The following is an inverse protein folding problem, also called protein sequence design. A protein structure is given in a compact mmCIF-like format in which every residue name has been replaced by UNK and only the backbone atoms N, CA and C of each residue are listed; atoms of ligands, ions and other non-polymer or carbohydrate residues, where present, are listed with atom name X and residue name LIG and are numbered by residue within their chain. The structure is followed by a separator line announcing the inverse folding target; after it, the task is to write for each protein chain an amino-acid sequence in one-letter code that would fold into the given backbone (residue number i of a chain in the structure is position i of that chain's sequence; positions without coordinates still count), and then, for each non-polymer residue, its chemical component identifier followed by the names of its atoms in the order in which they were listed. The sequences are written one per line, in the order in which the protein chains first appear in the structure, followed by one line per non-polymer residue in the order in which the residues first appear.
data_IF_818283185539
#
_entry.id   IF_818283185539
#
_cell.length_a   1.000
_cell.length_b   1.000
_cell.length_c   1.000
_cell.angle_alpha   90.00
_cell.angle_beta   90.00
_cell.angle_gamma   90.00
#
_symmetry.space_group_name_H-M   'P 1'
#
loop_
_entity.id
_entity.type
_entity.pdbx_description
1 polymer ?
#
# COMPACT_ATOMS: atom_id res chain seq x y z
N UNK A 1 27.58 7.82 -5.43
CA UNK A 1 27.11 6.61 -6.04
C UNK A 1 25.66 6.39 -6.56
N UNK A 2 25.88 6.27 -7.77
CA UNK A 2 24.19 6.62 -8.41
C UNK A 2 23.35 5.48 -8.43
N UNK A 3 22.17 5.07 -8.11
CA UNK A 3 21.92 3.47 -8.13
C UNK A 3 22.05 2.46 -8.55
N UNK A 4 22.00 3.23 -9.58
CA UNK A 4 22.90 1.81 -10.90
C UNK A 4 24.50 1.43 -10.63
N UNK A 5 24.98 2.26 -9.83
CA UNK A 5 26.45 1.42 -9.32
C UNK A 5 26.40 1.05 -8.04
N UNK A 6 25.13 1.78 -7.12
CA UNK A 6 25.04 0.64 -5.83
C UNK A 6 24.38 -1.15 -6.33
N UNK A 7 23.44 -0.75 -7.47
CA UNK A 7 23.28 -2.02 -7.65
C UNK A 7 24.12 -2.65 -8.19
N UNK A 8 25.11 -2.82 -9.24
CA UNK A 8 26.37 -2.93 -9.40
C UNK A 8 27.27 -3.71 -8.41
N UNK A 9 27.33 -2.93 -7.39
CA UNK A 9 27.92 -3.34 -6.16
C UNK A 9 27.51 -4.45 -5.40
N UNK A 10 26.45 -4.92 -5.08
CA UNK A 10 26.07 -5.78 -4.84
C UNK A 10 26.53 -6.84 -5.08
N UNK A 11 26.88 -7.71 -3.31
CA UNK A 11 27.79 -8.88 -3.86
C UNK A 11 27.00 -10.48 -4.25
N UNK A 12 26.10 -10.17 -5.01
CA UNK A 12 25.18 -11.70 -5.19
C UNK A 12 25.51 -11.89 -7.23
N UNK A 13 25.79 -10.94 -7.53
CA UNK A 13 26.01 -11.64 -9.26
C UNK A 13 26.94 -12.55 -9.44
N UNK A 14 26.36 -13.45 -10.82
CA UNK A 14 27.25 -14.18 -11.10
C UNK A 14 26.96 -13.93 -12.85
N UNK A 15 28.56 -13.43 -13.06
CA UNK A 15 28.96 -12.50 -13.85
C UNK A 15 28.28 -10.78 -14.24
N UNK A 16 28.19 -9.98 -15.14
CA UNK A 16 28.00 -8.69 -15.15
C UNK A 16 26.27 -8.44 -15.34
N UNK A 17 25.98 -7.96 -14.33
CA UNK A 17 24.79 -7.86 -14.28
C UNK A 17 23.93 -6.87 -15.54
N UNK A 18 22.98 -7.36 -16.04
CA UNK A 18 22.49 -6.31 -17.22
C UNK A 18 21.33 -5.53 -16.37
N UNK A 19 21.10 -4.28 -15.98
CA UNK A 19 20.18 -3.61 -15.58
C UNK A 19 19.57 -2.83 -16.15
N UNK A 20 17.66 -2.93 -16.14
CA UNK A 20 16.53 -2.02 -16.69
C UNK A 20 16.11 -1.63 -15.76
N UNK A 21 15.77 0.04 -15.92
CA UNK A 21 14.69 0.93 -14.72
C UNK A 21 13.06 0.31 -14.81
N UNK A 22 12.76 0.15 -13.81
CA UNK A 22 11.25 -0.19 -13.46
C UNK A 22 10.57 0.70 -13.26
N UNK A 23 9.67 1.06 -14.26
CA UNK A 23 8.60 2.06 -14.40
C UNK A 23 7.48 1.91 -13.00
N UNK A 24 6.86 2.80 -12.54
CA UNK A 24 5.68 2.60 -11.51
C UNK A 24 6.22 3.10 -10.17
N UNK A 25 7.64 2.90 -9.70
CA UNK A 25 7.42 3.33 -8.35
C UNK A 25 7.64 5.16 -7.96
N UNK A 26 6.70 5.27 -7.02
CA UNK A 26 6.88 6.61 -7.05
C UNK A 26 7.53 7.00 -5.95
N UNK A 27 8.28 6.37 -4.77
CA UNK A 27 9.09 5.98 -3.77
C UNK A 27 10.26 5.66 -3.82
N UNK A 28 10.14 5.02 -4.54
CA UNK A 28 11.59 3.97 -5.15
C UNK A 28 12.45 4.23 -6.29
N UNK A 29 13.32 3.86 -6.22
CA UNK A 29 14.17 3.53 -7.57
C UNK A 29 14.49 2.09 -7.47
N UNK A 30 13.54 1.26 -9.13
CA UNK A 30 13.18 -0.18 -9.04
C UNK A 30 14.04 -0.50 -10.24
N UNK A 31 14.89 -1.88 -10.25
CA UNK A 31 15.76 -2.50 -11.58
C UNK A 31 15.12 -3.63 -11.84
N UNK A 32 15.00 -4.03 -12.91
CA UNK A 32 14.69 -5.62 -13.60
C UNK A 32 16.48 -5.83 -13.65
N UNK A 33 16.49 -6.88 -12.81
CA UNK A 33 18.14 -7.24 -13.05
C UNK A 33 18.48 -8.74 -13.51
N UNK A 34 19.30 -9.28 -14.75
CA UNK A 34 19.38 -10.38 -14.91
C UNK A 34 20.87 -9.89 -15.26
N UNK A 35 21.33 -11.42 -14.63
CA UNK A 35 22.76 -12.04 -14.45
C UNK A 35 23.04 -13.04 -14.82
N UNK A 36 23.84 -14.25 -15.26
CA UNK A 36 24.10 -15.46 -15.71
C UNK A 36 23.27 -16.21 -15.40
N UNK A 37 23.04 -16.56 -14.50
CA UNK A 37 22.14 -17.46 -13.20
C UNK A 37 20.51 -17.24 -13.10
N UNK A 38 20.11 -15.50 -12.96
CA UNK A 38 18.85 -15.20 -12.45
C UNK A 38 18.24 -14.23 -12.85
N UNK A 39 17.04 -13.70 -13.00
CA UNK A 39 16.37 -12.17 -12.85
C UNK A 39 15.80 -12.25 -12.01
N UNK A 40 15.82 -10.88 -11.69
CA UNK A 40 15.49 -10.88 -10.45
C UNK A 40 14.82 -9.23 -10.98
N UNK A 41 13.99 -8.27 -9.06
CA UNK A 41 13.77 -7.05 -9.10
C UNK A 41 14.89 -7.09 -7.91
N UNK A 42 15.41 -5.27 -8.03
CA UNK A 42 16.22 -4.42 -7.06
C UNK A 42 15.82 -3.58 -6.87
N UNK A 43 15.49 -2.92 -5.72
CA UNK A 43 15.00 -1.73 -5.33
C UNK A 43 16.08 -1.23 -4.40
N UNK A 44 16.47 0.22 -5.04
CA UNK A 44 17.23 0.98 -4.40
C UNK A 44 16.92 2.01 -3.62
N UNK A 45 16.53 2.08 -2.26
CA UNK A 45 15.90 3.24 -1.32
C UNK A 45 16.58 3.29 0.08
N UNK A 46 16.39 4.72 0.43
CA UNK A 46 16.33 4.70 2.06
C UNK A 46 15.21 4.97 2.75
N UNK A 47 15.23 4.57 4.61
CA UNK A 47 14.05 5.24 5.29
C UNK A 47 13.41 6.07 4.64
N UNK A 48 12.20 6.10 4.43
CA UNK A 48 11.20 7.48 4.53
C UNK A 48 10.35 7.93 5.11
N UNK A 49 10.91 8.81 6.67
CA UNK A 49 10.37 9.11 7.56
C UNK A 49 9.19 9.62 7.80
N UNK A 50 9.43 10.84 6.87
CA UNK A 50 8.22 11.49 6.66
C UNK A 50 6.61 10.78 6.12
N UNK A 51 7.02 9.45 5.36
CA UNK A 51 6.04 8.86 5.21
C UNK A 51 6.13 7.47 6.06
N UNK A 52 6.42 7.28 7.03
CA UNK A 52 6.38 6.52 8.06
C UNK A 52 7.06 4.68 7.20
N UNK A 53 8.13 4.96 5.92
CA UNK A 53 8.73 3.60 5.41
C UNK A 53 9.90 3.81 5.87
N UNK A 54 10.01 2.37 7.13
CA UNK A 54 11.19 1.91 7.38
C UNK A 54 11.53 0.68 6.95
N UNK A 55 13.04 0.40 5.97
CA UNK A 55 13.23 -0.38 5.16
C UNK A 55 13.36 -2.04 6.20
N UNK A 56 13.32 -1.67 7.54
CA UNK A 56 13.57 -2.82 8.21
C UNK A 56 12.39 -3.63 8.55
N UNK A 57 11.05 -3.09 8.62
CA UNK A 57 9.88 -3.28 8.53
C UNK A 57 9.24 -3.67 7.26
N UNK A 58 9.57 -3.24 6.02
CA UNK A 58 9.59 -3.72 4.62
C UNK A 58 10.46 -5.12 4.43
N UNK A 59 11.38 -5.10 4.75
CA UNK A 59 12.25 -6.84 4.94
C UNK A 59 11.51 -7.55 5.66
N UNK A 60 11.36 -7.26 6.95
CA UNK A 60 10.64 -8.06 7.85
C UNK A 60 9.09 -8.65 7.13
N UNK A 61 8.39 -8.33 6.57
CA UNK A 61 7.14 -7.90 5.90
C UNK A 61 7.26 -8.95 4.75
N UNK A 62 8.34 -8.53 4.10
CA UNK A 62 8.64 -9.28 2.98
C UNK A 62 8.82 -10.36 2.59
N UNK A 63 9.43 -10.77 3.90
CA UNK A 63 10.11 -12.06 4.12
C UNK A 63 8.99 -13.16 4.76
N UNK A 64 8.51 -12.04 5.84
CA UNK A 64 7.30 -12.96 6.32
C UNK A 64 6.11 -13.20 4.92
N UNK A 65 5.49 -12.24 4.45
CA UNK A 65 4.64 -12.89 2.81
C UNK A 65 5.23 -13.61 1.77
N UNK A 66 6.84 -13.78 1.63
CA UNK A 66 6.99 -14.62 0.81
C UNK A 66 6.63 -16.30 1.87
N UNK A 67 7.31 -16.26 3.22
CA UNK A 67 6.59 -17.76 3.96
C UNK A 67 5.25 -18.27 4.12
N UNK A 68 4.44 -16.54 3.97
CA UNK A 68 2.74 -17.16 3.74
C UNK A 68 2.20 -17.87 2.10
N UNK A 69 3.32 -17.12 1.40
CA UNK A 69 3.06 -17.95 -0.12
C UNK A 69 2.62 -16.59 -0.85
N UNK A 70 2.65 -15.56 -0.15
CA UNK A 70 1.83 -14.13 -1.06
C UNK A 70 2.80 -13.28 -1.71
N UNK A 71 4.21 -13.13 -1.72
CA UNK A 71 5.10 -12.60 -1.67
C UNK A 71 6.22 -13.21 -2.60
N UNK A 72 6.99 -13.13 -3.63
CA UNK A 72 8.09 -13.20 -4.51
C UNK A 72 9.19 -13.32 -3.59
N UNK A 73 10.22 -14.52 -3.16
CA UNK A 73 11.38 -14.77 -2.21
C UNK A 73 12.27 -13.20 -2.07
N UNK A 74 12.75 -13.16 -1.04
CA UNK A 74 13.75 -11.69 -0.89
C UNK A 74 15.35 -12.53 -1.37
N UNK A 75 16.17 -12.82 -2.00
CA UNK A 75 17.24 -13.19 -2.57
C UNK A 75 18.41 -12.38 -1.91
N UNK A 76 18.36 -11.21 -1.45
CA UNK A 76 19.28 -10.35 -0.66
C UNK A 76 18.78 -9.35 -0.13
N UNK A 77 19.55 -8.76 0.40
CA UNK A 77 19.39 -7.37 1.55
C UNK A 77 20.34 -7.29 1.94
N UNK A 78 21.42 -5.74 2.05
CA UNK A 78 21.69 -5.03 2.51
C UNK A 78 21.03 -3.26 2.75
N UNK A 79 21.47 -2.35 3.28
CA UNK A 79 21.25 -1.05 3.86
C UNK A 79 21.08 -0.44 2.52
N UNK A 80 20.13 0.01 1.89
CA UNK A 80 19.70 0.97 1.02
C UNK A 80 19.23 -0.13 -0.75
N UNK A 81 19.53 -1.43 -0.12
CA UNK A 81 18.89 -2.48 -1.29
C UNK A 81 18.32 -3.52 -0.67
N UNK A 82 17.16 -3.95 -1.80
CA UNK A 82 16.34 -4.97 -1.51
C UNK A 82 16.51 -5.73 -2.98
N UNK A 83 16.88 -7.13 -3.00
CA UNK A 83 16.50 -8.03 -3.84
C UNK A 83 15.21 -8.88 -3.67
N UNK A 84 14.70 -8.79 -4.79
CA UNK A 84 13.43 -10.07 -4.71
C UNK A 84 13.10 -10.93 -6.13
N UNK A 85 12.50 -12.13 -6.51
CA UNK A 85 12.96 -12.87 -7.15
C UNK A 85 11.62 -12.23 -8.31
N UNK A 86 12.28 -12.19 -9.30
CA UNK A 86 11.10 -11.76 -10.90
C UNK A 86 9.92 -12.40 -10.63
N UNK A 87 9.11 -12.25 -10.88
CA UNK A 87 7.46 -12.59 -11.12
C UNK A 87 7.48 -12.36 -12.91
N UNK A 88 7.46 -13.52 -13.60
CA UNK A 88 7.38 -13.70 -14.95
C UNK A 88 5.49 -13.16 -14.98
N UNK A 89 5.16 -12.20 -15.16
CA UNK A 89 3.87 -11.79 -15.34
C UNK A 89 3.00 -10.58 -15.20
N UNK A 90 1.66 -10.09 -15.36
CA UNK A 90 1.22 -9.10 -15.85
C UNK A 90 0.96 -8.56 -14.80
N UNK A 91 1.14 -6.69 -14.47
CA UNK A 91 1.06 -6.14 -13.48
C UNK A 91 -0.73 -5.71 -13.78
N UNK A 92 -1.34 -5.85 -12.63
CA UNK A 92 -3.24 -5.60 -12.76
C UNK A 92 -3.31 -4.48 -12.88
N UNK A 93 -4.37 -4.31 -13.77
CA UNK A 93 -4.67 -2.52 -13.67
C UNK A 93 -6.06 -2.53 -12.68
N UNK A 94 -6.61 -1.36 -12.73
CA UNK A 94 -8.08 -1.45 -11.66
C UNK A 94 -8.93 -2.05 -12.59
N UNK A 95 -9.20 -2.00 -13.89
CA UNK A 95 -10.27 -2.65 -14.43
C UNK A 95 -9.79 -4.48 -14.81
N UNK A 96 -8.65 -4.63 -14.58
CA UNK A 96 -8.58 -6.34 -14.19
C UNK A 96 -8.97 -6.71 -12.85
N UNK A 97 -8.81 -5.74 -11.54
CA UNK A 97 -9.30 -5.83 -10.94
C UNK A 97 -10.96 -5.80 -9.98
N UNK A 98 -11.58 -5.34 -11.25
CA UNK A 98 -13.39 -5.29 -10.81
C UNK A 98 -13.79 -6.37 -12.04
N UNK A 99 -12.85 -7.24 -12.68
CA UNK A 99 -13.60 -8.30 -12.74
C UNK A 99 -13.65 -9.65 -11.70
N UNK A 100 -15.11 -10.17 -11.75
CA UNK A 100 -15.46 -11.00 -10.11
C UNK A 100 -14.17 -11.95 -10.56
N UNK A 101 -14.14 -12.91 -11.11
CA UNK A 101 -13.07 -13.51 -10.80
C UNK A 101 -12.03 -13.18 -10.40
N UNK A 102 -11.07 -12.05 -10.74
CA UNK A 102 -9.68 -11.49 -10.52
C UNK A 102 -10.14 -10.75 -8.89
N UNK A 103 -10.86 -10.44 -8.60
CA UNK A 103 -11.34 -9.62 -7.54
C UNK A 103 -11.55 -10.95 -6.04
N UNK A 104 -12.00 -12.25 -6.58
CA UNK A 104 -12.13 -12.71 -5.35
C UNK A 104 -10.80 -13.48 -5.52
N UNK A 105 -9.70 -13.46 -6.26
CA UNK A 105 -8.68 -13.84 -5.90
C UNK A 105 -7.73 -13.02 -5.24
N UNK A 106 -8.24 -11.73 -5.37
CA UNK A 106 -7.37 -10.61 -4.39
C UNK A 106 -7.99 -10.61 -3.17
N UNK A 107 -9.12 -10.73 -2.58
CA UNK A 107 -9.87 -10.95 -1.79
C UNK A 107 -9.16 -12.34 -1.06
N UNK A 108 -8.83 -13.25 -1.51
CA UNK A 108 -8.40 -14.49 -0.91
C UNK A 108 -6.76 -14.38 -0.28
N UNK A 109 -6.06 -13.36 -1.39
CA UNK A 109 -4.49 -13.53 -1.54
C UNK A 109 -4.79 -12.41 0.16
N UNK A 110 -5.83 -11.28 -0.18
CA UNK A 110 -5.47 -10.43 0.82
C UNK A 110 -6.05 -10.72 2.29
N UNK A 111 -7.04 -11.78 2.55
CA UNK A 111 -6.91 -12.58 3.45
C UNK A 111 -6.16 -13.58 3.90
N UNK A 112 -5.27 -14.24 3.42
CA UNK A 112 -4.17 -15.21 3.46
C UNK A 112 -3.16 -14.07 3.74
N UNK A 113 -2.76 -12.91 3.39
CA UNK A 113 -1.97 -12.00 3.92
C UNK A 113 -2.19 -11.85 5.63
N UNK A 114 -3.01 -11.18 5.79
CA UNK A 114 -4.02 -11.11 6.52
C UNK A 114 -3.94 -11.82 8.43
N UNK A 115 -3.87 -13.60 7.70
CA UNK A 115 -3.78 -13.66 8.75
C UNK A 115 -2.70 -14.76 8.79
N UNK A 116 -1.83 -15.19 7.66
CA UNK A 116 -0.69 -16.21 7.75
C UNK A 116 0.77 -15.38 8.17
N UNK A 117 0.62 -13.89 7.14
CA UNK A 117 1.99 -13.02 7.80
C UNK A 117 2.26 -13.15 9.21
N UNK A 118 1.15 -12.59 9.59
CA UNK A 118 1.89 -12.69 11.14
C UNK A 118 2.59 -13.87 12.16
N UNK A 119 2.05 -15.04 11.51
CA UNK A 119 3.05 -16.57 12.12
C UNK A 119 4.30 -16.86 11.56
N UNK A 120 4.51 -15.59 10.44
CA UNK A 120 6.44 -15.62 9.86
C UNK A 120 6.84 -14.50 10.10
N UNK A 121 6.34 -13.46 10.65
CA UNK A 121 6.98 -12.24 11.21
C UNK A 121 8.08 -12.32 12.06
N UNK A 122 9.10 -11.82 12.22
CA UNK A 122 10.41 -11.88 13.15
C UNK A 122 10.82 -10.41 13.44
N UNK A 123 11.00 -10.14 14.58
CA UNK A 123 11.69 -8.96 14.91
C UNK A 123 10.46 -8.00 15.24
N UNK A 124 10.40 -6.45 15.64
CA UNK A 124 10.06 -5.87 15.62
C UNK A 124 8.65 -4.91 14.02
N UNK A 125 7.95 -5.31 14.36
CA UNK A 125 6.75 -4.74 13.06
C UNK A 125 5.99 -3.35 13.58
N UNK A 126 5.67 -2.28 12.83
CA UNK A 126 4.99 -1.21 13.14
C UNK A 126 3.68 -1.41 12.68
N UNK A 127 2.78 -0.63 13.27
CA UNK A 127 1.18 -0.36 13.70
C UNK A 127 1.06 1.07 12.48
N UNK A 128 0.43 0.63 11.39
CA UNK A 128 -0.09 1.43 10.73
C UNK A 128 -1.67 2.01 11.20
N UNK A 129 -1.65 3.00 11.81
CA UNK A 129 -3.13 3.54 11.91
C UNK A 129 -2.96 4.76 11.74
N UNK A 130 -4.33 4.52 10.82
CA UNK A 130 -4.46 5.87 9.50
C UNK A 130 -5.01 7.39 10.41
N UNK A 131 -5.17 7.01 11.77
CA UNK A 131 -5.88 8.27 11.98
C UNK A 131 -4.65 9.02 12.52
N UNK A 132 -3.15 7.79 13.37
CA UNK A 132 -2.67 8.46 13.22
C UNK A 132 -1.41 9.34 12.46
N UNK A 133 -1.69 8.79 11.48
CA UNK A 133 -0.88 8.81 10.04
C UNK A 133 -1.42 10.01 9.74
N UNK A 134 -2.40 10.49 9.66
CA UNK A 134 -3.42 11.68 8.89
C UNK A 134 -3.16 13.15 9.93
N UNK A 135 -2.76 11.99 11.57
CA UNK A 135 -2.23 13.48 12.26
C UNK A 135 -0.93 13.88 11.90
N UNK A 136 -0.21 13.10 11.66
CA UNK A 136 1.48 13.29 11.10
C UNK A 136 1.73 13.87 10.01
N UNK A 137 0.62 13.53 8.65
CA UNK A 137 1.22 14.51 7.89
C UNK A 137 0.50 15.89 8.00
N UNK A 138 -0.54 15.91 8.84
CA UNK A 138 -1.59 17.23 8.84
C UNK A 138 -0.23 18.45 9.83
N UNK A 139 0.46 17.52 10.76
CA UNK A 139 1.39 18.19 11.89
C UNK A 139 2.76 18.72 10.61
N UNK A 140 3.22 17.91 9.82
CA UNK A 140 4.33 18.01 8.71
C UNK A 140 4.00 19.41 8.26
N UNK A 141 2.47 19.27 7.22
CA UNK A 141 2.33 20.71 6.21
C UNK A 141 2.20 21.54 6.82
N UNK A 142 1.76 21.72 8.23
CA UNK A 142 1.51 23.04 9.47
C UNK A 142 3.00 23.66 9.41
N UNK A 143 3.77 22.76 9.69
CA UNK A 143 5.32 23.14 10.17
C UNK A 143 5.59 23.49 9.09
N UNK A 144 5.43 23.04 8.18
CA UNK A 144 5.95 23.48 6.82
C UNK A 144 5.71 24.44 5.70
N UNK A 145 4.63 25.26 6.62
CA UNK A 145 3.09 26.30 5.57
C UNK A 145 2.88 26.08 4.66
N UNK A 146 2.42 24.64 4.20
CA UNK A 146 1.90 24.44 2.92
C UNK A 146 0.47 25.26 2.61
N UNK A 147 0.76 25.31 1.25
CA UNK A 147 -0.26 26.16 0.65
C UNK A 147 -1.78 25.09 1.32
N UNK A 148 -2.10 23.78 1.88
CA UNK A 148 -2.94 23.04 2.07
C UNK A 148 -3.20 23.47 3.59
N UNK A 149 -2.58 24.51 4.44
CA UNK A 149 -2.88 24.57 5.77
C UNK A 149 -4.21 24.93 5.91
N UNK A 150 -4.94 25.79 5.33
CA UNK A 150 -6.52 26.00 5.48
C UNK A 150 -7.06 25.06 5.29
N UNK A 151 -6.75 24.07 4.71
CA UNK A 151 -7.94 22.59 4.94
C UNK A 151 -7.95 21.81 6.06
N UNK A 152 -6.54 21.71 6.78
CA UNK A 152 -6.31 20.75 7.94
C UNK A 152 -7.14 20.59 9.40
N UNK A 153 -7.80 22.11 9.35
CA UNK A 153 -8.87 22.18 10.30
C UNK A 153 -9.79 21.56 10.48
N UNK A 154 -10.45 21.22 9.16
CA UNK A 154 -11.69 20.52 8.46
C UNK A 154 -10.95 19.51 8.42
N UNK A 155 -10.25 18.73 7.64
CA UNK A 155 -10.11 17.36 7.69
C UNK A 155 -9.90 16.52 8.96
N UNK A 156 -9.13 17.18 9.97
CA UNK A 156 -8.90 16.60 11.25
C UNK A 156 -10.09 16.63 11.91
N UNK A 157 -10.83 17.59 11.81
CA UNK A 157 -12.70 17.26 12.34
C UNK A 157 -12.98 16.35 12.09
N UNK A 158 -12.75 16.03 10.64
CA UNK A 158 -13.72 14.79 9.99
C UNK A 158 -13.16 13.49 10.20
N UNK A 159 -11.53 13.43 9.99
CA UNK A 159 -10.48 12.32 10.53
C UNK A 159 -11.58 11.78 12.10
N UNK A 160 -11.75 12.65 12.93
CA UNK A 160 -11.95 12.38 14.35
C UNK A 160 -13.45 11.79 14.16
N UNK A 161 -14.12 12.73 13.70
CA UNK A 161 -15.51 11.61 13.29
C UNK A 161 -15.19 9.87 12.84
N UNK A 162 -14.40 10.45 11.49
CA UNK A 162 -14.36 8.55 11.08
C UNK A 162 -13.66 8.08 12.34
N UNK A 163 -12.80 8.16 13.02
CA UNK A 163 -12.19 7.57 14.17
C UNK A 163 -13.42 7.11 15.03
N UNK A 164 -14.07 8.43 15.55
CA UNK A 164 -15.22 7.63 16.29
C UNK A 164 -16.35 6.13 15.79
N UNK A 165 -16.29 6.65 14.30
CA UNK A 165 -17.67 5.74 13.35
C UNK A 165 -16.36 4.10 13.70
N UNK A 166 -15.61 4.19 13.44
CA UNK A 166 -14.79 2.49 13.37
C UNK A 166 -14.97 2.29 14.39
N UNK A 167 -14.83 3.00 15.63
CA UNK A 167 -14.96 2.58 16.99
C UNK A 167 -13.49 1.08 17.29
N UNK A 168 -13.89 0.02 17.87
CA UNK A 168 -12.51 -1.13 18.31
C UNK A 168 -12.41 -1.64 16.69
N UNK A 169 -11.13 -2.25 17.28
CA UNK A 169 -10.97 -2.95 15.59
C UNK A 169 -10.28 -4.17 16.09
N UNK A 170 -10.25 -5.26 15.12
CA UNK A 170 -9.37 -6.51 15.17
C UNK A 170 -8.38 -6.44 14.34
N UNK A 171 -7.14 -6.93 14.89
CA UNK A 171 -5.81 -6.39 14.25
C UNK A 171 -5.42 -7.63 13.46
N UNK A 172 -4.97 -7.11 12.07
CA UNK A 172 -4.60 -8.44 11.04
C UNK A 172 -3.08 -7.40 10.96
N UNK A 173 -2.18 -8.25 10.11
CA UNK A 173 -0.95 -7.62 9.49
C UNK A 173 -1.88 -7.17 8.15
N UNK A 174 -1.85 -5.78 8.11
CA UNK A 174 -2.14 -5.24 6.59
C UNK A 174 -0.97 -4.90 6.00
N UNK A 175 -1.37 -4.62 4.22
CA UNK A 175 -0.63 -4.51 3.40
C UNK A 175 -0.37 -2.90 3.43
N UNK A 176 -1.57 -2.42 3.54
CA UNK A 176 -2.03 -0.83 3.85
C UNK A 176 -1.70 0.36 2.33
N UNK A 177 -1.36 -0.53 1.33
CA UNK A 177 -1.49 0.22 0.56
C UNK A 177 -1.68 -0.97 -0.91
N UNK A 178 -3.12 -1.38 -1.07
CA UNK A 178 -3.18 -2.72 -1.96
C UNK A 178 -4.07 -1.38 -3.44
N UNK A 179 -2.89 -0.82 -4.25
CA UNK A 179 -3.02 0.00 -5.55
C UNK A 179 -2.95 -1.26 -6.25
N UNK A 180 -3.40 -1.28 -7.85
CA UNK A 180 -3.75 -2.33 -8.68
C UNK A 180 -2.23 -3.04 -9.28
N UNK A 181 -1.11 -1.51 -9.49
CA UNK A 181 -0.05 -2.07 -9.96
C UNK A 181 1.16 -2.73 -8.08
N UNK A 182 0.74 -3.19 -7.50
CA UNK A 182 1.28 -4.35 -6.31
C UNK A 182 0.40 -5.40 -6.29
N UNK A 183 -0.64 -5.84 -7.32
CA UNK A 183 -0.90 -7.09 -7.69
C UNK A 183 -0.18 -7.65 -9.35
N UNK A 184 0.62 -8.62 -9.30
CA UNK A 184 0.91 -9.33 -10.29
C UNK A 184 -0.15 -10.29 -10.28
N UNK A 185 -0.22 -11.11 -12.21
CA UNK A 185 -0.82 -12.52 -12.00
C UNK A 185 -0.10 -13.03 -13.08
N UNK A 186 0.81 -14.46 -12.60
CA UNK A 186 1.33 -15.30 -13.65
C UNK A 186 1.09 -16.06 -14.77
N UNK A 187 -0.12 -16.08 -14.54
CA UNK A 187 -0.99 -16.88 -15.40
C UNK A 187 -1.97 -17.67 -14.67
N UNK A 188 -1.38 -17.86 -13.49
CA UNK A 188 -1.93 -19.19 -12.57
C UNK A 188 -2.83 -18.20 -11.57
N UNK A 189 -1.70 -17.70 -10.72
CA UNK A 189 -2.17 -16.98 -9.51
C UNK A 189 -1.86 -15.32 -9.40
N UNK A 190 -2.37 -14.90 -8.30
CA UNK A 190 -2.09 -13.21 -8.10
C UNK A 190 -0.64 -13.56 -6.67
N UNK A 191 0.13 -12.61 -7.03
CA UNK A 191 0.87 -12.47 -6.51
C UNK A 191 0.74 -10.76 -5.47
N UNK A 192 1.00 -10.03 -4.18
CA UNK A 192 0.90 -8.92 -3.78
C UNK A 192 2.64 -8.76 -3.55
N UNK A 193 3.15 -7.61 -3.84
CA UNK A 193 4.63 -6.58 -3.91
C UNK A 193 4.35 -5.48 -3.18
N UNK A 194 5.69 -4.84 -2.66
CA UNK A 194 5.39 -3.47 -2.17
C UNK A 194 5.60 -3.12 -1.04
N UNK A 195 5.88 -3.97 0.32
CA UNK A 195 5.35 -4.09 1.37
C UNK A 195 5.68 -2.67 2.39
N UNK A 196 6.15 -1.41 1.83
CA UNK A 196 6.53 0.10 1.91
C UNK A 196 6.06 0.24 3.67
N UNK A 197 4.56 -0.25 3.22
CA UNK A 197 3.33 0.57 4.48
C UNK A 197 2.68 -0.56 5.21
N UNK A 198 3.92 -1.61 5.33
CA UNK A 198 2.71 -3.12 5.84
C UNK A 198 3.19 -2.62 7.35
N UNK A 199 2.39 -3.53 7.97
CA UNK A 199 1.76 -3.35 9.32
C UNK A 199 0.53 -3.90 9.98
N UNK A 200 0.57 -3.82 11.35
CA UNK A 200 -0.55 -3.97 11.94
C UNK A 200 -2.08 -3.19 11.99
N UNK A 201 -2.66 -3.65 11.52
CA UNK A 201 -3.55 -2.06 10.95
C UNK A 201 -5.57 -3.28 11.30
N UNK A 202 -6.49 -2.29 10.84
CA UNK A 202 -7.90 -3.21 10.86
C UNK A 202 -7.77 -3.59 9.45
N UNK A 203 -8.83 -4.91 8.94
CA UNK A 203 -9.03 -5.61 7.89
C UNK A 203 -10.08 -4.75 6.90
N UNK A 204 -10.37 -3.43 7.70
CA UNK A 204 -11.19 -2.58 7.06
C UNK A 204 -10.41 -1.69 6.19
N UNK A 205 -9.02 -1.41 6.63
CA UNK A 205 -8.58 -0.17 5.62
C UNK A 205 -8.02 -1.00 4.88
N UNK A 206 -7.71 -1.68 4.51
CA UNK A 206 -6.93 -2.59 3.08
C UNK A 206 -8.40 -3.13 2.44
N UNK A 207 -9.21 -3.07 2.63
CA UNK A 207 -10.79 -3.62 2.13
C UNK A 207 -11.30 -2.18 1.86
N UNK A 208 -10.63 -1.17 2.71
CA UNK A 208 -11.28 0.53 1.97
C UNK A 208 -10.58 0.85 1.32
N UNK A 209 -9.17 0.43 1.07
CA UNK A 209 -8.08 0.65 0.48
C UNK A 209 -7.92 0.45 -1.59
N UNK A 210 -8.49 -1.25 -1.24
CA UNK A 210 -8.39 -1.73 -2.40
C UNK A 210 -9.96 -0.85 -2.96
N UNK A 211 -11.28 -0.78 -2.35
CA UNK A 211 -12.01 -0.35 -3.45
C UNK A 211 -12.15 1.05 -3.51
N UNK A 212 -11.56 1.65 -3.03
CA UNK A 212 -11.05 2.97 -2.93
C UNK A 212 -10.62 3.58 -4.29
N UNK A 213 -9.15 2.75 -4.65
CA UNK A 213 -8.39 2.98 -4.94
C UNK A 213 -8.53 2.15 -6.95
N UNK A 214 -9.29 1.46 -6.98
CA UNK A 214 -9.80 0.72 -7.99
C UNK A 214 -11.11 0.97 -8.19
N UNK A 215 -11.95 1.74 -7.42
CA UNK A 215 -13.41 1.87 -8.45
C UNK A 215 -14.59 0.75 -8.50
N UNK A 216 -14.19 0.18 -6.87
CA UNK A 216 -15.35 -0.81 -7.16
C UNK A 216 -16.68 -0.10 -6.82
N UNK A 217 -17.81 -0.92 -7.43
CA UNK A 217 -18.87 -0.72 -7.45
C UNK A 217 -19.31 -1.12 -5.64
N UNK A 218 -21.03 -0.52 -5.42
CA UNK A 218 -21.46 -0.94 -4.05
C UNK A 218 -21.51 -2.66 -4.37
N UNK A 219 -21.72 -2.78 -5.65
CA UNK A 219 -22.40 -4.32 -5.53
C UNK A 219 -21.14 -5.50 -4.89
N UNK A 220 -19.53 -4.59 -5.88
CA UNK A 220 -18.42 -5.40 -5.54
C UNK A 220 -18.03 -5.21 -4.01
N UNK A 221 -18.28 -4.29 -3.76
CA UNK A 221 -17.93 -3.87 -2.26
C UNK A 221 -18.76 -4.34 -1.11
N UNK A 222 -19.90 -4.94 -1.58
CA UNK A 222 -21.01 -5.71 -0.55
C UNK A 222 -20.56 -6.96 -1.03
N UNK A 223 -20.29 -7.75 -2.03
CA UNK A 223 -19.85 -8.95 -2.83
C UNK A 223 -18.25 -9.37 -1.79
N UNK A 224 -17.23 -8.59 -1.55
CA UNK A 224 -15.90 -7.96 -0.63
C UNK A 224 -15.90 -8.18 0.30
N UNK A 225 -16.77 -7.77 1.00
CA UNK A 225 -17.28 -8.02 2.57
C UNK A 225 -17.64 -9.28 2.87
N UNK A 226 -18.63 -9.83 2.11
CA UNK A 226 -19.28 -10.63 2.18
C UNK A 226 -18.36 -12.44 2.10
N UNK A 227 -17.60 -12.57 0.82
CA UNK A 227 -16.46 -13.04 1.10
C UNK A 227 -15.05 -12.82 2.17
N UNK A 228 -14.60 -11.91 2.39
CA UNK A 228 -13.89 -11.85 3.24
C UNK A 228 -14.33 -12.09 4.79
N UNK A 229 -15.53 -11.97 5.06
CA UNK A 229 -15.84 -11.81 6.47
C UNK A 229 -16.62 -12.84 6.40
N UNK A 230 -16.90 -14.05 5.07
CA UNK A 230 -17.92 -15.12 5.21
C UNK A 230 -18.88 -14.92 5.60
N UNK A 231 -19.28 -14.01 5.59
CA UNK A 231 -21.42 -13.32 6.29
C UNK A 231 -21.47 -12.46 5.04
N UNK A 232 -22.72 -11.67 5.36
CA UNK A 232 -23.29 -10.54 4.71
C UNK A 232 -22.72 -9.41 5.72
N UNK A 233 -22.50 -8.65 5.21
CA UNK A 233 -22.66 -7.34 6.10
C UNK A 233 -23.66 -6.66 6.99
N UNK A 234 -23.50 -6.25 8.05
CA UNK A 234 -24.90 -5.90 8.69
C UNK A 234 -24.75 -4.32 8.84
N UNK A 235 -25.62 -3.89 9.26
CA UNK A 235 -25.62 -1.79 8.78
C UNK A 235 -24.33 -1.52 9.92
N UNK A 236 -23.58 -2.20 10.90
CA UNK A 236 -22.37 -1.74 12.11
C UNK A 236 -21.41 -2.10 10.86
N UNK A 237 -21.16 -2.94 10.66
CA UNK A 237 -19.95 -3.45 9.58
C UNK A 237 -19.56 -2.64 8.26
N UNK A 238 -20.97 -2.37 8.08
CA UNK A 238 -20.99 -1.43 6.39
C UNK A 238 -20.90 0.43 7.14
N UNK A 239 -21.38 0.71 8.05
CA UNK A 239 -20.72 1.83 8.90
C UNK A 239 -19.36 1.85 9.00
N UNK A 240 -18.88 0.99 10.03
CA UNK A 240 -17.17 0.78 10.02
C UNK A 240 -16.63 0.76 8.68
N UNK A 241 -16.77 0.09 8.23
CA UNK A 241 -15.92 -0.32 6.55
C UNK A 241 -16.41 1.34 5.74
N UNK A 242 -17.39 2.01 5.80
CA UNK A 242 -17.30 3.20 5.04
C UNK A 242 -16.55 3.98 5.41
N UNK A 243 -16.45 4.44 6.94
CA UNK A 243 -15.68 5.43 7.54
C UNK A 243 -14.30 4.85 7.24
N UNK A 244 -13.63 3.50 7.37
CA UNK A 244 -12.26 3.16 7.00
C UNK A 244 -12.21 3.20 5.61
N UNK A 245 -13.21 3.33 4.85
CA UNK A 245 -12.45 3.91 3.20
C UNK A 245 -12.13 5.12 3.12
N UNK A 246 -13.50 6.12 3.95
CA UNK A 246 -13.05 7.63 3.50
C UNK A 246 -11.68 7.86 4.41
N UNK A 247 -11.39 7.38 5.58
CA UNK A 247 -9.81 7.28 6.58
C UNK A 247 -8.88 7.13 5.06
N UNK A 248 -9.17 6.05 4.64
CA UNK A 248 -7.90 5.61 3.52
C UNK A 248 -7.80 6.16 2.34
N UNK A 249 -9.08 7.26 1.96
CA UNK A 249 -8.96 8.21 1.04
C UNK A 249 -8.46 9.51 0.97
N UNK A 250 -8.37 10.19 2.50
CA UNK A 250 -8.24 10.97 3.22
C UNK A 250 -6.44 10.82 3.60
N UNK A 251 -6.21 10.03 3.94
CA UNK A 251 -4.63 9.49 4.22
C UNK A 251 -4.21 9.23 2.43
N UNK A 252 -4.97 8.86 1.70
CA UNK A 252 -4.28 9.11 0.09
C UNK A 252 -3.87 10.59 -0.20
N UNK A 253 -4.49 11.76 0.14
CA UNK A 253 -4.93 12.85 -0.01
C UNK A 253 -3.85 13.94 0.72
N UNK A 254 -3.77 13.43 1.91
CA UNK A 254 -2.75 14.11 2.70
C UNK A 254 -1.46 13.21 2.29
N UNK A 255 -1.07 12.46 1.92
CA UNK A 255 -0.05 11.50 1.29
C UNK A 255 0.52 12.70 0.56
N UNK A 256 -0.04 12.74 -0.70
CA UNK A 256 0.04 13.26 -1.85
C UNK A 256 0.34 14.74 -1.84
N UNK A 257 -0.25 15.66 -0.46
CA UNK A 257 0.25 17.14 0.09
C UNK A 257 1.34 17.31 0.47
N UNK A 258 1.94 15.80 1.31
CA UNK A 258 2.97 15.26 2.04
C UNK A 258 4.39 15.55 0.64
N UNK A 259 3.80 14.99 -0.36
CA UNK A 259 4.46 14.21 -1.56
C UNK A 259 4.88 15.56 -2.12
N UNK A 260 4.20 16.27 -2.41
CA UNK A 260 4.44 17.73 -3.35
C UNK A 260 5.96 18.40 -2.51
N UNK A 261 5.92 18.33 -1.61
CA UNK A 261 7.50 19.05 -0.91
C UNK A 261 8.52 18.20 -0.55
N UNK A 262 8.21 17.08 -0.64
CA UNK A 262 9.67 15.71 -0.08
C UNK A 262 9.62 15.07 -0.94
N UNK A 263 8.83 14.96 -2.19
CA UNK A 263 9.83 13.87 -3.39
C UNK A 263 10.52 15.22 -4.56
N UNK A 264 11.53 14.21 -4.75
CA UNK A 264 12.04 14.61 -5.64
C UNK A 264 11.60 14.11 -7.33
N UNK A 265 10.74 13.64 -7.80
CA UNK A 265 10.22 13.38 -8.36
C UNK A 265 9.59 13.96 -9.58
N UNK A 266 9.94 13.83 -10.45
CA UNK A 266 8.92 14.76 -11.75
C UNK A 266 7.32 14.06 -12.15
N UNK A 267 6.59 14.72 -11.09
CA UNK A 267 5.66 13.99 -10.94
C UNK A 267 4.67 15.37 -10.27
N UNK A 268 3.18 15.08 -11.60
CA UNK A 268 2.33 16.35 -10.78
C UNK A 268 1.59 15.82 -9.66
N UNK A 269 2.13 15.92 -8.77
CA UNK A 269 1.50 15.87 -7.20
C UNK A 269 0.21 16.72 -6.71
N UNK A 270 0.24 18.21 -7.56
CA UNK A 270 -1.20 19.05 -7.56
C UNK A 270 -2.22 18.42 -8.29
N UNK A 271 -1.80 17.95 -9.34
CA UNK A 271 -3.20 16.96 -10.16
C UNK A 271 -3.29 16.14 -8.94
N UNK A 272 -2.51 15.12 -8.75
CA UNK A 272 -2.69 13.52 -7.89
C UNK A 272 -3.57 14.09 -7.03
N UNK A 273 -3.18 15.32 -5.66
CA UNK A 273 -3.82 15.47 -4.93
C UNK A 273 -5.10 16.14 -5.32
N UNK A 274 -5.35 16.75 -6.11
CA UNK A 274 -7.08 17.51 -6.31
C UNK A 274 -7.82 16.40 -6.56
N UNK A 275 -7.37 14.95 -7.16
CA UNK A 275 -8.29 13.69 -7.28
C UNK A 275 -8.05 13.38 -6.34
N UNK A 276 -7.15 13.22 -5.02
CA UNK A 276 -7.41 12.72 -4.08
C UNK A 276 -8.49 12.90 -3.35
N UNK A 277 -8.11 14.40 -3.01
CA UNK A 277 -9.21 15.04 -2.27
C UNK A 277 -10.81 15.10 -2.65
N UNK A 278 -11.17 14.71 -4.37
CA UNK A 278 -12.32 14.47 -5.10
C UNK A 278 -12.59 12.96 -4.38
N UNK A 279 -12.13 11.82 -4.61
CA UNK A 279 -12.07 10.65 -3.80
C UNK A 279 -12.92 10.22 -2.49
N UNK A 280 -11.46 11.44 -1.80
CA UNK A 280 -11.92 11.45 -0.34
C UNK A 280 -13.38 12.03 -0.16
N UNK A 281 -13.72 13.36 -1.12
CA UNK A 281 -15.06 13.91 -0.78
C UNK A 281 -16.60 13.09 -0.77
N UNK A 282 -16.21 12.09 -1.90
CA UNK A 282 -16.96 11.28 -2.53
C UNK A 282 -17.26 10.64 -1.26
N UNK A 283 -15.97 10.01 -0.81
CA UNK A 283 -16.03 8.65 0.47
C UNK A 283 -16.78 9.39 1.66
N UNK A 284 -16.57 10.79 1.81
CA UNK A 284 -17.00 11.32 2.70
C UNK A 284 -18.45 11.58 2.59
N UNK A 285 -19.20 11.62 1.83
CA UNK A 285 -20.59 12.03 1.82
C UNK A 285 -21.03 10.41 1.38
N UNK A 286 -20.54 9.32 1.04
CA UNK A 286 -21.22 7.88 0.87
C UNK A 286 -21.17 7.59 2.53
N UNK A 287 -20.34 8.30 3.22
CA UNK A 287 -20.31 7.74 4.47
C UNK A 287 -21.48 8.25 5.60
N UNK A 288 -21.60 9.17 5.09
CA UNK A 288 -23.16 10.17 5.65
C UNK A 288 -24.75 10.09 5.34
N UNK A 289 -24.76 9.37 4.11
CA UNK A 289 -25.52 9.38 3.51
C UNK A 289 -26.11 7.44 4.02
N UNK A 290 -25.57 7.28 4.72
CA UNK A 290 -25.81 5.98 5.12
C UNK A 290 -26.40 5.80 6.31
#
# INVERSE_FOLDING_TARGET
MTPLDRLRALPIWQGPPRAEPLGGGITNINFVVQDDVRRCVVRIGNDIPVHQIMRFNELAASRAAHAAGVSPAVIHHEPGALVIDFIEGKTLTAADLRQDAMLDQAIDLIARAHHEIPNHLRGPALTFWVFHVVRDYAATLLAENSRYQSLLPNLLRQATSLQAAVGPIDLVFGHNDLLPANFLHDGTRLWLIDWDYAGFNSPLFDLGGLAANNGLSGPQESHMLTRYFSRAPDAALLHRYRAMKAASALREALWSMVSETHSDLDFDFSTYTQTNLATYGAAWDAFHQA
#
